data_IF_340905161989
#
_entry.id   IF_340905161989
#
_cell.length_a   1.000
_cell.length_b   1.000
_cell.length_c   1.000
_cell.angle_alpha   90.00
_cell.angle_beta   90.00
_cell.angle_gamma   90.00
#
_symmetry.space_group_name_H-M   'P 1'
#
loop_
_entity.id
_entity.type
_entity.pdbx_description
1 polymer ?
#
# COMPACT_ATOMS: atom_id res chain seq x y z
N UNK A 1 0.81 -15.22 5.12
CA UNK A 1 0.55 -14.68 6.12
C UNK A 1 -0.40 -13.34 6.10
N UNK A 2 0.31 -12.42 5.59
CA UNK A 2 -0.23 -11.37 5.12
C UNK A 2 -1.90 -11.49 5.14
N UNK A 3 -2.14 -12.20 3.94
CA UNK A 3 -3.69 -11.71 3.20
C UNK A 3 -4.71 -12.47 4.32
N UNK A 4 -4.69 -13.38 5.04
CA UNK A 4 -5.45 -13.18 6.41
C UNK A 4 -5.43 -12.44 7.46
N UNK A 5 -4.30 -11.59 7.90
CA UNK A 5 -4.50 -10.50 8.65
C UNK A 5 -5.14 -9.16 8.25
N UNK A 6 -5.38 -8.99 6.41
CA UNK A 6 -5.51 -7.96 6.35
C UNK A 6 -6.40 -8.27 5.40
N UNK A 7 -7.26 -9.09 5.62
CA UNK A 7 -8.58 -9.70 4.64
C UNK A 7 -8.78 -9.23 3.23
N UNK A 8 -7.67 -9.08 2.50
CA UNK A 8 -7.31 -9.25 1.39
C UNK A 8 -7.69 -10.36 0.67
N UNK A 9 -7.73 -10.59 -0.35
CA UNK A 9 -8.16 -11.38 -1.19
C UNK A 9 -7.14 -11.91 -1.76
N UNK A 10 -6.86 -13.32 -2.04
CA UNK A 10 -5.04 -13.44 -3.13
C UNK A 10 -5.27 -13.16 -3.96
N UNK A 11 -6.14 -12.89 -4.98
CA UNK A 11 -6.41 -11.90 -5.93
C UNK A 11 -6.14 -10.61 -6.01
N UNK A 12 -6.02 -9.73 -4.98
CA UNK A 12 -5.74 -8.93 -5.02
C UNK A 12 -4.08 -8.29 -4.62
N UNK A 13 -4.18 -9.51 -3.76
CA UNK A 13 -2.55 -9.88 -3.40
C UNK A 13 -1.60 -9.54 -4.89
N UNK A 14 -2.25 -11.02 -5.56
CA UNK A 14 -1.01 -11.12 -6.88
C UNK A 14 -1.45 -9.51 -7.50
N UNK A 15 -2.43 -9.25 -7.64
CA UNK A 15 -2.64 -7.83 -8.77
C UNK A 15 -1.66 -6.74 -7.90
N UNK A 16 -1.86 -6.51 -6.54
CA UNK A 16 -1.08 -5.60 -6.06
C UNK A 16 0.66 -5.75 -6.67
N UNK A 17 1.11 -7.07 -6.78
CA UNK A 17 2.46 -7.99 -6.73
C UNK A 17 2.99 -8.03 -8.34
N UNK A 18 1.76 -8.06 -9.22
CA UNK A 18 2.16 -8.47 -10.66
C UNK A 18 2.06 -7.10 -11.32
N UNK A 19 1.08 -6.21 -11.03
CA UNK A 19 0.79 -4.73 -11.94
C UNK A 19 1.36 -4.08 -11.32
N UNK A 20 2.15 -3.38 -11.84
CA UNK A 20 3.73 -1.99 -11.59
C UNK A 20 2.09 -0.65 -11.70
N UNK A 21 1.19 -1.26 -12.39
CA UNK A 21 -0.30 -0.04 -12.61
C UNK A 21 -1.24 -0.13 -11.80
N UNK A 22 -1.09 -1.24 -10.73
CA UNK A 22 -1.85 -1.13 -9.73
C UNK A 22 -2.04 -0.02 -8.40
N UNK A 23 -3.17 0.75 -8.20
CA UNK A 23 -2.79 0.83 -7.00
C UNK A 23 -3.40 0.37 -5.32
N UNK A 24 -1.83 0.99 -4.93
CA UNK A 24 -2.45 0.52 -3.39
C UNK A 24 -3.23 1.28 -2.71
N UNK A 25 -4.73 1.25 -2.21
CA UNK A 25 -5.22 1.73 -1.53
C UNK A 25 -5.06 2.49 0.17
N UNK A 26 -5.33 3.25 0.35
CA UNK A 26 -5.31 3.61 1.85
C UNK A 26 -5.80 2.48 2.64
N UNK A 27 -6.41 2.16 2.87
CA UNK A 27 -7.43 1.28 3.77
C UNK A 27 -6.22 -0.45 3.68
N UNK A 28 -5.67 -0.70 2.25
CA UNK A 28 -5.50 -1.75 1.72
C UNK A 28 -3.64 -1.55 2.61
N UNK A 29 -3.14 -0.40 2.46
CA UNK A 29 -1.85 0.12 3.01
C UNK A 29 -1.88 0.19 4.52
N UNK A 30 -3.00 0.16 5.28
CA UNK A 30 -3.13 0.84 6.64
C UNK A 30 -2.96 -0.96 7.14
N UNK A 31 -3.69 -1.79 6.84
CA UNK A 31 -3.75 -2.96 7.13
C UNK A 31 -2.52 -4.02 6.92
N UNK A 32 -1.82 -3.69 5.87
CA UNK A 32 -0.95 -4.63 5.47
C UNK A 32 0.43 -4.10 6.43
N UNK A 33 0.54 -2.18 6.28
CA UNK A 33 1.27 -1.77 7.51
C UNK A 33 1.11 -2.84 9.08
N UNK A 34 0.30 -2.65 9.37
CA UNK A 34 -0.51 -3.14 10.66
C UNK A 34 -0.32 -4.89 10.82
N UNK A 35 -0.50 -5.58 9.81
CA UNK A 35 -0.40 -7.40 9.75
C UNK A 35 1.69 -7.54 9.28
N UNK A 36 2.39 -6.64 9.05
CA UNK A 36 3.71 -6.70 9.08
C UNK A 36 3.96 -5.87 10.51
N UNK A 37 3.39 -5.63 11.48
CA UNK A 37 4.29 -4.59 12.42
C UNK A 37 5.16 -3.53 12.02
N UNK A 38 4.60 -3.00 10.96
CA UNK A 38 5.19 -1.34 10.81
C UNK A 38 3.69 -0.33 11.09
N UNK A 39 4.82 1.12 11.18
CA UNK A 39 4.02 2.04 11.18
C UNK A 39 3.08 2.15 9.74
N UNK A 40 1.83 2.70 9.70
CA UNK A 40 1.05 2.85 8.47
C UNK A 40 1.61 4.36 7.61
N UNK A 41 2.10 5.13 8.27
CA UNK A 41 2.31 6.43 8.04
C UNK A 41 3.70 6.35 7.43
N UNK A 42 4.53 5.72 8.35
CA UNK A 42 5.80 5.24 8.00
C UNK A 42 6.30 4.28 6.23
N UNK A 43 4.76 3.59 6.19
CA UNK A 43 5.19 3.08 5.20
C UNK A 43 4.70 3.79 3.95
N UNK A 44 3.33 4.69 4.25
CA UNK A 44 2.78 5.86 3.27
C UNK A 44 4.16 6.58 2.98
N UNK A 45 5.22 7.01 3.75
CA UNK A 45 6.13 8.31 3.25
C UNK A 45 6.71 7.28 2.55
N UNK A 46 7.13 6.30 2.94
CA UNK A 46 8.08 5.27 2.27
C UNK A 46 7.66 5.12 0.95
N UNK A 47 6.75 4.73 0.40
CA UNK A 47 6.14 4.18 -0.74
C UNK A 47 6.61 5.68 -1.16
N UNK A 48 5.79 6.67 -1.05
CA UNK A 48 5.14 8.17 -2.18
C UNK A 48 5.93 9.42 -1.56
N UNK A 49 7.40 8.81 -1.40
CA UNK A 49 8.46 10.29 -0.68
C UNK A 49 8.64 10.96 -2.19
N UNK A 50 8.60 10.32 -3.17
CA UNK A 50 8.73 11.01 -4.43
C UNK A 50 8.14 11.52 -5.12
N UNK A 51 6.74 11.46 -4.38
CA UNK A 51 5.42 12.20 -5.13
C UNK A 51 5.72 13.66 -4.75
N UNK A 52 5.40 15.19 -5.63
CA UNK A 52 5.55 16.23 -4.79
C UNK A 52 4.57 16.98 -6.14
N UNK A 53 4.29 18.14 -5.51
CA UNK A 53 3.04 18.86 -6.25
C UNK A 53 3.38 19.68 -7.15
N UNK A 54 2.09 20.03 -8.33
CA UNK A 54 2.72 20.39 -9.55
C UNK A 54 1.86 21.70 -9.63
N UNK A 55 3.08 22.38 -8.88
CA UNK A 55 2.79 23.96 -9.10
C UNK A 55 2.46 24.47 -10.27
N UNK A 56 0.80 24.46 -10.71
CA UNK A 56 0.47 24.77 -11.86
C UNK A 56 0.30 26.47 -11.59
N UNK A 57 0.86 27.31 -11.73
CA UNK A 57 1.05 28.58 -12.42
C UNK A 57 0.60 28.64 -13.42
#
# INVERSE_FOLDING_TARGET
MVARKTGLTKARINELTLNDSAKLRAQELYLIAKAIGADPCEVLNKLYSHLSLQSTA
#
